data_IF_400665198110
#
_entry.id   IF_400665198110
#
_cell.length_a   1.000
_cell.length_b   1.000
_cell.length_c   1.000
_cell.angle_alpha   90.00
_cell.angle_beta   90.00
_cell.angle_gamma   90.00
#
_symmetry.space_group_name_H-M   'P 1'
#
loop_
_entity.id
_entity.type
_entity.pdbx_description
1 polymer ?
#
# COMPACT_ATOMS: atom_id res chain seq x y z
N UNK A 1 10.63 12.14 -13.15
CA UNK A 1 8.82 11.97 -12.85
C UNK A 1 8.22 10.91 -13.16
N UNK A 2 8.63 10.26 -13.98
CA UNK A 2 7.55 8.64 -14.27
C UNK A 2 7.98 8.27 -12.50
N UNK A 3 8.79 7.49 -12.38
CA UNK A 3 9.21 7.12 -11.00
C UNK A 3 8.46 7.88 -9.93
N UNK A 4 8.47 9.07 -9.79
CA UNK A 4 7.45 9.84 -8.70
C UNK A 4 6.17 9.39 -8.71
N UNK A 5 5.67 9.71 -9.65
CA UNK A 5 3.96 9.16 -10.28
C UNK A 5 3.76 7.56 -9.81
N UNK A 6 4.54 6.92 -10.06
CA UNK A 6 4.38 5.33 -9.94
C UNK A 6 4.64 5.25 -8.42
N UNK A 7 5.71 5.53 -7.54
CA UNK A 7 5.47 5.39 -6.24
C UNK A 7 4.42 6.11 -5.67
N UNK A 8 4.05 7.21 -5.87
CA UNK A 8 2.64 7.84 -5.45
C UNK A 8 1.10 7.26 -5.46
N UNK A 9 1.16 7.00 -7.14
CA UNK A 9 0.14 5.51 -7.31
C UNK A 9 0.06 4.44 -6.05
N UNK A 10 1.31 3.54 -6.07
CA UNK A 10 0.99 2.54 -5.42
C UNK A 10 0.95 2.81 -4.29
N UNK A 11 1.70 4.07 -2.94
CA UNK A 11 1.35 4.41 -2.10
C UNK A 11 0.20 4.62 -1.66
N UNK A 12 -0.75 5.22 -2.40
CA UNK A 12 -1.94 5.68 -2.76
C UNK A 12 -3.01 4.75 -2.62
N UNK A 13 -2.77 3.36 -3.68
CA UNK A 13 -3.48 2.06 -3.82
C UNK A 13 -2.87 1.32 -2.64
N UNK A 14 -1.89 1.08 -1.73
CA UNK A 14 -1.78 -0.02 -0.29
C UNK A 14 -2.85 1.19 0.55
N UNK A 15 -2.60 2.35 0.66
CA UNK A 15 -3.50 2.94 1.69
C UNK A 15 -4.94 2.81 1.84
N UNK A 16 -5.54 2.83 0.57
CA UNK A 16 -7.10 2.30 -0.02
C UNK A 16 -7.13 0.97 0.51
N UNK A 17 -6.28 -0.45 -0.07
CA UNK A 17 -6.24 -1.61 0.22
C UNK A 17 -6.29 -1.74 1.85
N UNK A 18 -5.53 -0.90 2.32
CA UNK A 18 -5.21 -1.30 3.66
C UNK A 18 -6.82 -0.67 4.87
N UNK A 19 -7.43 0.18 4.25
CA UNK A 19 -8.44 0.76 4.93
C UNK A 19 -9.46 0.16 4.74
N UNK A 20 -9.82 -0.61 3.68
CA UNK A 20 -10.96 -1.04 3.10
C UNK A 20 -11.03 -2.69 3.79
N UNK A 21 -9.54 -2.58 3.79
CA UNK A 21 -9.49 -3.80 4.91
C UNK A 21 -9.58 -3.99 5.75
N UNK A 22 -9.05 -2.75 6.83
CA UNK A 22 -9.77 -2.56 7.76
C UNK A 22 -10.94 -2.58 8.01
N UNK A 23 -12.03 -1.65 7.15
CA UNK A 23 -13.34 -1.17 7.27
C UNK A 23 -14.00 -3.49 7.49
N UNK A 24 -13.47 -3.44 6.26
CA UNK A 24 -13.93 -5.54 6.18
C UNK A 24 -14.14 -6.58 7.00
N UNK A 25 -12.48 -5.94 7.98
CA UNK A 25 -12.83 -6.60 9.56
C UNK A 25 -13.61 -6.72 10.20
N UNK A 26 -14.21 -5.01 10.00
CA UNK A 26 -15.49 -4.59 10.99
C UNK A 26 -16.66 -5.20 10.35
N UNK A 27 -16.94 -5.20 9.41
CA UNK A 27 -18.52 -5.42 8.89
C UNK A 27 -18.26 -6.83 8.49
N UNK A 28 -18.23 -7.77 8.08
CA UNK A 28 -17.57 -9.02 7.68
C UNK A 28 -16.53 -9.40 8.52
N UNK A 29 -16.67 -9.96 9.96
CA UNK A 29 -15.65 -10.47 10.75
C UNK A 29 -15.46 -12.30 10.49
N UNK A 30 -16.67 -12.71 10.02
CA UNK A 30 -16.73 -13.91 9.49
C UNK A 30 -15.69 -14.59 8.27
N UNK A 31 -16.35 -13.21 6.96
CA UNK A 31 -15.48 -13.90 6.10
C UNK A 31 -14.15 -13.00 5.75
N UNK A 32 -13.63 -12.19 6.78
CA UNK A 32 -12.27 -11.26 6.50
C UNK A 32 -11.09 -12.60 6.42
N UNK A 33 -11.55 -13.74 6.88
CA UNK A 33 -10.48 -14.81 7.09
C UNK A 33 -9.39 -14.56 7.78
N UNK A 34 -9.41 -14.20 8.84
CA UNK A 34 -8.56 -13.77 10.26
C UNK A 34 -6.91 -13.53 9.80
N UNK A 35 -6.42 -13.34 11.07
CA UNK A 35 -4.85 -12.35 10.89
C UNK A 35 -4.26 -12.90 10.54
N UNK A 36 -4.20 -14.63 9.99
CA UNK A 36 -2.59 -15.24 9.55
C UNK A 36 -3.01 -15.63 8.57
N UNK A 37 -4.38 -15.40 7.13
CA UNK A 37 -4.17 -16.16 6.03
C UNK A 37 -4.98 -15.38 5.17
N UNK A 38 -6.04 -14.47 5.85
CA UNK A 38 -7.21 -13.92 5.58
C UNK A 38 -6.55 -12.47 4.98
N UNK A 39 -7.26 -11.33 5.82
CA UNK A 39 -7.32 -10.19 5.74
C UNK A 39 -5.56 -9.41 6.47
N UNK A 40 -5.26 -10.27 7.25
CA UNK A 40 -3.91 -9.96 8.20
C UNK A 40 -2.67 -10.18 6.80
N UNK A 41 -2.65 -10.94 6.34
CA UNK A 41 -1.85 -10.90 4.79
C UNK A 41 -2.11 -10.07 4.07
N UNK A 42 -3.35 -9.82 3.51
CA UNK A 42 -3.60 -8.71 2.84
C UNK A 42 -3.35 -7.45 3.49
N UNK A 43 -3.44 -7.08 4.79
CA UNK A 43 -2.60 -6.16 5.66
C UNK A 43 -1.52 -5.59 5.34
N UNK A 44 -0.69 -6.71 5.15
CA UNK A 44 0.74 -6.52 5.26
C UNK A 44 1.39 -6.57 3.86
N UNK A 45 0.78 -6.91 2.68
CA UNK A 45 0.59 -7.11 1.10
C UNK A 45 0.00 -5.20 1.37
N UNK A 46 -1.00 -4.20 1.56
CA UNK A 46 -1.07 -3.14 1.31
C UNK A 46 0.09 -2.08 2.00
N UNK A 47 0.51 -3.04 3.48
CA UNK A 47 1.92 -1.83 4.01
C UNK A 47 2.95 -1.94 2.98
N UNK A 48 3.22 -3.32 2.49
CA UNK A 48 4.54 -3.14 1.67
C UNK A 48 4.09 -2.20 0.33
N UNK A 49 3.20 -2.46 -0.28
CA UNK A 49 2.48 -1.35 -1.21
C UNK A 49 3.17 0.07 -0.64
N UNK A 50 2.82 0.52 0.41
CA UNK A 50 2.81 1.84 0.70
C UNK A 50 4.44 2.17 1.22
N UNK A 51 4.70 1.52 1.71
CA UNK A 51 6.38 1.50 2.04
C UNK A 51 7.01 1.77 0.35
N UNK A 52 6.97 0.36 -0.41
CA UNK A 52 7.79 0.06 -1.45
C UNK A 52 7.56 1.67 -2.18
N UNK A 53 5.79 2.09 -2.37
CA UNK A 53 5.69 3.13 -3.34
C UNK A 53 6.08 4.61 -2.53
N UNK A 54 6.49 4.90 -1.15
CA UNK A 54 7.30 6.04 -1.41
C UNK A 54 8.49 5.83 -0.77
N UNK A 55 9.17 4.96 -0.91
CA UNK A 55 10.79 4.87 -1.68
C UNK A 55 10.74 4.91 -2.92
N UNK A 56 9.80 4.36 -3.99
CA UNK A 56 10.40 4.42 -4.93
C UNK A 56 9.88 5.78 -5.76
N UNK A 57 8.80 6.44 -5.10
CA UNK A 57 8.57 8.43 -4.77
C UNK A 57 9.93 9.11 -4.69
N UNK A 58 10.01 9.26 -3.40
CA UNK A 58 11.79 9.34 -3.20
C UNK A 58 12.27 9.73 -3.90
N UNK A 59 13.01 8.11 -3.90
CA UNK A 59 13.91 7.94 -5.24
C UNK A 59 14.28 8.01 -6.28
N UNK A 60 12.69 8.44 -6.59
CA UNK A 60 12.69 8.98 -8.63
C UNK A 60 12.59 10.37 -8.19
N UNK A 61 12.85 11.52 -6.78
CA UNK A 61 12.22 12.41 -6.60
C UNK A 61 14.09 13.11 -6.90
N UNK A 62 14.93 12.25 -6.21
CA UNK A 62 16.05 12.21 -5.80
C UNK A 62 17.40 12.70 -7.42
N UNK A 63 16.74 11.29 -7.81
CA UNK A 63 16.89 11.23 -9.02
C UNK A 63 16.82 12.20 -10.44
N UNK A 64 15.60 12.34 -10.41
CA UNK A 64 15.02 13.73 -11.30
C UNK A 64 15.77 15.01 -10.98
N UNK A 65 16.30 15.38 -9.65
CA UNK A 65 17.00 16.27 -9.28
C UNK A 65 18.31 16.57 -9.40
N UNK A 66 18.97 15.51 -10.13
CA UNK A 66 20.08 15.30 -10.31
C UNK A 66 20.55 15.09 -11.78
N UNK A 67 19.49 15.63 -12.14
CA UNK A 67 19.39 15.75 -13.94
C UNK A 67 19.10 17.51 -13.80
#
# INVERSE_FOLDING_TARGET
>A
MRLVKLGAFAAVAGLVGALTNLWARQAFPEAWGGPNIGGGILQLLCYALIVGGVILAVAGGFAARKR
#
